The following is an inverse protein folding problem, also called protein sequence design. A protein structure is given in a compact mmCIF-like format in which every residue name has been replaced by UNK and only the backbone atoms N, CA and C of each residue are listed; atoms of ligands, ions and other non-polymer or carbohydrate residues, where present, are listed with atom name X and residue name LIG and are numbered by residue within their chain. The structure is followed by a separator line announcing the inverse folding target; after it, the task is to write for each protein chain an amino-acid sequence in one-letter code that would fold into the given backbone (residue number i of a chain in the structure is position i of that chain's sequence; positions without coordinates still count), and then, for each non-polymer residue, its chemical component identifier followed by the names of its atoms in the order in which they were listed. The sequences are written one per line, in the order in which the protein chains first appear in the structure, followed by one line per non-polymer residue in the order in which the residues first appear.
data_IF_759575582362
#
_entry.id   IF_759575582362
#
_cell.length_a   1.000
_cell.length_b   1.000
_cell.length_c   1.000
_cell.angle_alpha   90.00
_cell.angle_beta   90.00
_cell.angle_gamma   90.00
#
_symmetry.space_group_name_H-M   'P 1'
#
loop_
_entity.id
_entity.type
_entity.pdbx_description
1 polymer ?
#
# COMPACT_ATOMS: atom_id res chain seq x y z
N UNK A 1 23.79 5.90 19.36
CA UNK A 1 23.26 6.26 18.10
C UNK A 1 22.53 4.79 17.38
N UNK A 2 21.32 5.00 17.72
CA UNK A 2 20.59 3.76 17.13
C UNK A 2 19.43 4.58 15.67
N UNK A 3 20.74 3.59 15.12
CA UNK A 3 19.96 4.08 13.82
C UNK A 3 18.39 3.56 13.25
N UNK A 4 17.43 4.47 12.97
CA UNK A 4 16.31 3.82 12.82
C UNK A 4 16.11 3.02 11.41
N UNK A 5 15.82 1.94 11.65
CA UNK A 5 15.68 1.17 10.21
C UNK A 5 14.27 1.25 10.02
N UNK A 6 13.90 1.98 9.00
CA UNK A 6 12.39 2.13 8.68
C UNK A 6 12.57 0.89 7.39
N UNK A 7 10.97 0.12 8.25
CA UNK A 7 11.20 -0.68 7.19
C UNK A 7 9.43 0.22 6.32
N UNK A 8 9.93 0.33 4.72
CA UNK A 8 9.12 0.31 4.15
C UNK A 8 8.28 -0.66 3.48
N UNK A 9 6.86 -0.93 3.55
CA UNK A 9 6.49 -1.61 3.10
C UNK A 9 5.83 -1.24 1.48
N UNK A 10 6.48 -1.04 0.51
CA UNK A 10 6.31 -0.76 -1.26
C UNK A 10 5.69 -1.71 -1.31
N UNK A 11 4.27 -1.19 -1.94
CA UNK A 11 3.81 -2.35 -1.96
C UNK A 11 3.94 -2.53 -4.00
N UNK A 12 4.66 -3.68 -3.52
CA UNK A 12 4.91 -4.35 -4.90
C UNK A 12 4.11 -5.50 -5.67
N UNK A 13 2.96 -4.96 -5.48
CA UNK A 13 2.15 -5.91 -6.16
C UNK A 13 1.92 -6.06 -8.09
N UNK A 14 2.36 -4.38 -8.19
CA UNK A 14 2.80 -4.18 -9.72
C UNK A 14 3.63 -4.13 -10.45
N UNK A 15 4.84 -4.14 -9.34
CA UNK A 15 6.52 -3.79 -9.96
C UNK A 15 7.13 -5.02 -9.73
N UNK A 16 6.41 -6.39 -9.49
CA UNK A 16 7.41 -7.54 -9.30
C UNK A 16 7.20 -8.68 -10.13
N UNK A 17 6.33 -8.16 -11.36
CA UNK A 17 5.47 -9.15 -12.61
C UNK A 17 6.11 -9.23 -13.86
N UNK A 18 7.47 -7.84 -14.17
CA UNK A 18 8.40 -7.85 -15.10
C UNK A 18 9.08 -7.70 -14.70
N UNK A 19 10.38 -8.58 -15.83
CA UNK A 19 11.39 -9.09 -15.42
C UNK A 19 12.49 -7.83 -15.27
N UNK A 20 12.62 -6.77 -15.33
CA UNK A 20 12.72 -5.54 -15.40
C UNK A 20 13.12 -4.75 -14.06
N UNK A 21 12.66 -4.88 -12.92
CA UNK A 21 12.90 -4.39 -11.53
C UNK A 21 14.18 -4.83 -11.05
N UNK A 22 14.12 -6.38 -11.63
CA UNK A 22 15.62 -6.78 -10.25
C UNK A 22 16.65 -6.18 -10.50
N UNK A 23 16.96 -5.38 -12.05
CA UNK A 23 18.20 -4.76 -12.13
C UNK A 23 17.60 -2.99 -11.70
N UNK A 24 16.96 -2.47 -11.84
CA UNK A 24 16.67 -1.12 -11.69
C UNK A 24 16.75 -0.49 -10.12
N UNK A 25 16.72 -1.78 -9.19
CA UNK A 25 17.16 -1.26 -7.67
C UNK A 25 18.84 -1.22 -7.62
N UNK A 26 19.31 -0.48 -8.47
CA UNK A 26 20.84 0.08 -8.26
C UNK A 26 20.84 0.88 -6.90
N UNK A 27 22.06 0.98 -6.45
CA UNK A 27 21.99 1.38 -4.98
C UNK A 27 22.12 2.79 -4.97
N UNK A 28 20.62 3.27 -4.87
CA UNK A 28 20.40 4.52 -4.46
C UNK A 28 21.29 4.97 -3.04
N UNK A 29 22.54 5.75 -2.86
CA UNK A 29 23.44 5.53 -2.11
C UNK A 29 22.75 6.58 -0.46
N UNK A 30 21.06 5.98 -0.31
CA UNK A 30 20.62 6.70 0.66
C UNK A 30 19.85 5.91 1.23
N UNK A 31 20.28 4.92 2.49
CA UNK A 31 19.30 4.13 3.27
C UNK A 31 19.26 2.48 2.81
N UNK A 32 20.03 1.76 3.42
CA UNK A 32 19.61 -0.09 3.75
C UNK A 32 18.26 0.24 3.46
N UNK A 33 17.45 -0.02 2.80
CA UNK A 33 16.60 -0.80 2.58
C UNK A 33 16.29 -2.19 2.83
N UNK A 34 15.51 -2.83 3.75
CA UNK A 34 15.31 -4.12 4.00
C UNK A 34 14.36 -5.06 3.10
N UNK A 35 14.39 -6.11 1.99
CA UNK A 35 13.07 -6.28 1.28
C UNK A 35 12.98 -7.66 2.26
N UNK A 36 11.25 -7.47 2.59
CA UNK A 36 10.39 -8.26 3.12
C UNK A 36 9.72 -9.68 2.68
N UNK A 37 10.30 -10.61 2.87
CA UNK A 37 9.69 -11.70 2.04
C UNK A 37 8.64 -11.74 2.06
N UNK A 38 7.84 -11.91 1.08
CA UNK A 38 6.48 -11.75 0.64
C UNK A 38 5.88 -13.00 0.14
N UNK A 39 4.40 -13.28 0.56
CA UNK A 39 3.48 -14.65 0.51
C UNK A 39 3.09 -14.33 -0.70
N UNK A 40 2.74 -14.67 -1.64
CA UNK A 40 1.71 -15.53 -2.81
C UNK A 40 0.57 -15.08 -2.36
N UNK A 41 0.01 -14.00 -3.04
CA UNK A 41 -1.61 -13.77 -2.49
C UNK A 41 -1.72 -13.16 -1.49
N UNK A 42 -0.78 -12.04 -0.99
CA UNK A 42 -0.67 -11.21 0.08
C UNK A 42 -1.46 -10.36 0.06
N UNK A 43 -2.80 -10.18 -0.34
CA UNK A 43 -3.33 -8.81 -0.28
C UNK A 43 -4.10 -8.42 1.04
N UNK A 44 -4.36 -9.26 1.49
CA UNK A 44 -4.93 -9.10 2.75
C UNK A 44 -3.76 -8.53 4.10
N UNK A 45 -2.49 -8.60 3.65
CA UNK A 45 -1.27 -8.58 4.43
C UNK A 45 -1.02 -6.77 3.80
N UNK A 46 -1.48 -6.57 3.09
CA UNK A 46 -0.87 -5.41 2.16
C UNK A 46 -2.07 -4.35 2.46
N UNK A 47 -1.45 -3.74 3.31
CA UNK A 47 -1.78 -2.25 4.15
C UNK A 47 -2.61 -1.25 3.44
N UNK A 48 -1.90 -1.05 1.80
CA UNK A 48 -1.81 -0.46 0.81
C UNK A 48 -3.69 -0.34 0.13
N UNK A 49 -3.85 -1.72 -0.16
CA UNK A 49 -5.50 -2.00 -0.46
C UNK A 49 -6.54 -1.28 0.17
N UNK A 50 -6.58 -1.28 1.22
CA UNK A 50 -7.19 -0.17 2.21
C UNK A 50 -7.14 1.56 2.05
N UNK A 51 -6.15 1.88 1.51
CA UNK A 51 -5.84 2.71 0.80
C UNK A 51 -6.41 3.29 -0.26
N UNK A 52 -6.17 2.05 -1.08
CA UNK A 52 -7.05 2.24 -2.78
C UNK A 52 -9.21 2.30 -2.07
N UNK A 53 -9.10 1.17 -1.25
CA UNK A 53 -10.38 0.94 -0.95
C UNK A 53 -10.89 2.33 -0.49
N UNK A 54 -10.34 3.25 0.26
CA UNK A 54 -10.79 4.38 1.14
C UNK A 54 -10.96 5.03 -0.09
N UNK A 55 -10.04 5.24 -1.31
CA UNK A 55 -9.76 6.44 -2.69
C UNK A 55 -10.91 5.89 -3.24
N UNK A 56 -11.02 4.76 -3.60
CA UNK A 56 -12.44 3.98 -3.94
C UNK A 56 -13.82 4.97 -4.40
N UNK A 57 -13.94 4.24 -2.86
CA UNK A 57 -15.11 5.34 -2.25
C UNK A 57 -15.40 6.17 -1.98
N UNK A 58 -14.18 7.19 -1.60
CA UNK A 58 -14.28 8.52 -2.09
C UNK A 58 -14.55 8.95 -3.59
N UNK A 59 -13.89 8.28 -4.34
CA UNK A 59 -13.84 8.91 -5.98
C UNK A 59 -15.44 8.14 -6.49
N UNK A 60 -16.54 7.23 -5.98
CA UNK A 60 -17.57 6.90 -6.43
C UNK A 60 -18.86 7.39 -5.62
N UNK A 61 -18.19 8.53 -4.80
CA UNK A 61 -19.29 9.52 -4.56
C UNK A 61 -19.21 10.63 -4.98
N UNK A 62 -18.18 10.89 -5.86
CA UNK A 62 -18.32 12.17 -6.89
C UNK A 62 -18.69 11.87 -7.99
N UNK A 63 -19.39 12.80 -8.75
CA UNK A 63 -20.22 12.78 -9.82
C UNK A 63 -19.10 12.46 -11.16
N UNK A 64 -18.51 11.53 -11.06
CA UNK A 64 -17.21 11.23 -12.10
C UNK A 64 -17.77 10.58 -13.09
N UNK A 65 -18.67 9.77 -13.61
CA UNK A 65 -19.20 8.96 -14.66
C UNK A 65 -18.88 9.92 -15.67
N UNK A 66 -19.30 11.36 -15.90
CA UNK A 66 -18.69 12.08 -17.47
C UNK A 66 -17.15 12.69 -17.07
N UNK A 67 -16.40 12.56 -16.34
CA UNK A 67 -15.42 13.77 -16.03
C UNK A 67 -14.21 13.09 -17.10
N UNK A 68 -13.76 14.31 -17.48
CA UNK A 68 -12.67 13.76 -18.86
C UNK A 68 -11.26 13.08 -18.00
N UNK A 69 -10.08 12.82 -18.55
CA UNK A 69 -9.04 11.93 -17.55
C UNK A 69 -8.57 13.31 -16.98
N UNK A 70 -8.16 14.68 -17.62
CA UNK A 70 -7.91 15.23 -16.16
C UNK A 70 -8.36 15.62 -15.41
N UNK A 71 -9.87 15.55 -15.03
CA UNK A 71 -10.43 15.49 -14.16
C UNK A 71 -10.57 14.78 -12.84
N UNK A 72 -10.77 13.34 -13.71
CA UNK A 72 -10.15 11.91 -13.13
C UNK A 72 -8.85 12.12 -12.08
N UNK A 73 -8.15 12.80 -12.96
CA UNK A 73 -6.58 12.71 -11.96
C UNK A 73 -6.84 13.72 -11.05
N UNK A 74 -7.19 15.01 -11.76
CA UNK A 74 -7.22 15.33 -10.44
C UNK A 74 -7.89 15.52 -8.99
N UNK A 75 -9.19 15.10 -9.25
CA UNK A 75 -9.51 13.92 -8.28
C UNK A 75 -9.40 13.43 -7.63
N UNK A 76 -8.33 12.07 -7.95
CA UNK A 76 -7.79 11.24 -7.30
C UNK A 76 -6.91 11.69 -6.69
N UNK A 77 -5.60 12.87 -7.24
CA UNK A 77 -4.96 13.34 -6.74
C UNK A 77 -5.06 13.98 -5.33
N UNK A 78 -6.53 15.00 -5.65
CA UNK A 78 -6.74 15.52 -4.74
C UNK A 78 -7.06 14.71 -3.53
N UNK A 79 -7.86 13.48 -3.40
CA UNK A 79 -7.93 12.37 -2.49
C UNK A 79 -7.12 11.82 -1.84
N UNK A 80 -5.89 11.67 -2.90
CA UNK A 80 -4.72 10.67 -1.98
C UNK A 80 -3.50 12.12 -1.35
N UNK A 81 -3.35 13.24 -1.44
CA UNK A 81 -3.17 14.61 -1.04
C UNK A 81 -4.43 14.56 0.66
N UNK A 82 -5.30 14.21 0.95
CA UNK A 82 -6.42 13.90 1.83
C UNK A 82 -5.83 13.20 2.45
N UNK A 83 -5.50 11.90 1.84
CA UNK A 83 -5.00 10.95 2.81
C UNK A 83 -4.01 10.55 3.17
N UNK A 84 -2.88 11.45 2.61
CA UNK A 84 -1.63 11.52 2.81
C UNK A 84 -1.70 12.50 3.99
N UNK A 85 -2.52 13.48 4.11
CA UNK A 85 -2.07 14.44 5.28
C UNK A 85 -2.63 13.94 6.42
N UNK A 86 -3.58 12.41 6.33
CA UNK A 86 -3.86 11.97 7.27
C UNK A 86 -3.15 11.00 8.06
N UNK A 87 -1.96 11.30 8.62
CA UNK A 87 -0.59 10.57 9.34
C UNK A 87 -1.74 9.09 10.84
N UNK A 88 -2.43 9.63 11.12
CA UNK A 88 -3.28 8.47 12.15
C UNK A 88 -3.45 7.60 11.38
N UNK A 89 -4.39 7.64 9.91
CA UNK A 89 -4.33 6.52 9.13
C UNK A 89 -3.20 5.94 9.05
N UNK A 90 -2.18 6.27 8.29
CA UNK A 90 -0.86 5.68 8.13
C UNK A 90 -0.55 4.66 9.29
N UNK A 91 -0.41 5.05 10.54
CA UNK A 91 -0.13 4.88 11.98
C UNK A 91 -1.36 3.54 12.05
N UNK A 92 -2.60 3.76 12.19
CA UNK A 92 -3.48 2.59 12.12
C UNK A 92 -3.41 1.31 11.22
N UNK A 93 -3.04 1.32 10.19
CA UNK A 93 -2.53 0.90 9.40
C UNK A 93 -1.50 0.00 9.51
N UNK A 94 -0.22 0.45 9.99
CA UNK A 94 0.99 -0.57 10.32
C UNK A 94 0.16 -1.23 11.80
N UNK A 95 -0.16 -0.46 12.87
CA UNK A 95 -0.64 -1.00 13.93
C UNK A 95 -1.31 -2.48 13.69
N UNK A 96 -2.22 -2.23 12.71
CA UNK A 96 -2.78 -3.26 12.09
C UNK A 96 -2.47 -4.39 11.71
N UNK A 97 -1.31 -4.80 11.26
CA UNK A 97 -0.62 -5.78 10.56
C UNK A 97 -0.05 -6.62 11.23
N UNK A 98 0.15 -6.58 12.95
CA UNK A 98 0.44 -8.04 13.85
C UNK A 98 -1.09 -8.74 13.74
N UNK A 99 -2.33 -8.06 13.65
CA UNK A 99 -3.83 -8.85 14.05
C UNK A 99 -4.15 -9.28 12.71
N UNK A 100 -3.51 -8.42 11.51
CA UNK A 100 -3.96 -9.05 10.14
C UNK A 100 -2.75 -10.27 10.01
N UNK A 101 -1.71 -10.52 10.20
CA UNK A 101 -1.02 -11.74 10.70
C UNK A 101 -1.35 -13.01 11.08
N UNK A 102 -1.66 -12.67 12.10
CA UNK A 102 -2.64 -13.72 12.96
C UNK A 102 -4.09 -14.04 12.50
N UNK A 103 -4.31 -13.04 11.93
CA UNK A 103 -5.95 -13.58 11.15
C UNK A 103 -5.22 -14.78 9.91
N UNK A 104 -4.20 -14.37 9.50
CA UNK A 104 -3.31 -15.14 8.47
C UNK A 104 -3.52 -16.82 9.04
N UNK A 105 -2.88 -16.95 10.23
CA UNK A 105 -1.95 -17.70 10.69
C UNK A 105 -3.01 -18.46 10.95
N UNK A 106 -4.05 -18.16 11.71
CA UNK A 106 -5.63 -18.52 11.98
C UNK A 106 -6.74 -19.46 11.06
N UNK A 107 -6.66 -18.82 10.13
CA UNK A 107 -6.75 -19.07 8.58
C UNK A 107 -6.05 -20.05 7.95
N UNK A 108 -4.85 -20.42 8.31
CA UNK A 108 -3.99 -21.45 7.44
C UNK A 108 -3.26 -20.88 6.08
N UNK A 109 -3.11 -19.81 6.17
CA UNK A 109 -2.93 -18.88 5.10
C UNK A 109 -3.78 -18.63 4.08
N UNK A 110 -4.86 -19.07 4.46
CA UNK A 110 -6.17 -18.80 3.99
C UNK A 110 -6.90 -16.84 3.87
N UNK A 111 -7.99 -16.72 2.91
CA UNK A 111 -8.20 -15.52 2.86
C UNK A 111 -9.14 -14.76 4.64
N UNK A 112 -8.65 -13.38 4.82
CA UNK A 112 -9.50 -13.50 5.93
C UNK A 112 -10.27 -12.16 5.86
N UNK A 113 -10.68 -11.37 6.74
CA UNK A 113 -11.63 -10.38 6.52
C UNK A 113 -11.40 -8.77 6.41
N UNK A 114 -10.00 -8.65 5.80
CA UNK A 114 -9.53 -8.07 5.61
C UNK A 114 -9.19 -7.55 4.09
#
# INVERSE_FOLDING_TARGET
MLGSTHIYLLCVFLLHQQTLTTNFVRPCSFRAYTKLAWVPKGADLNIFENVWGRMKVALNRTPISSATEDELWTAVLADWQRLASDTSLVTLLYESLPSRMSAVVEVNGGRTHY
#
